data_IF_284333532670
#
_entry.id   IF_284333532670
#
_cell.length_a   1.000
_cell.length_b   1.000
_cell.length_c   1.000
_cell.angle_alpha   90.00
_cell.angle_beta   90.00
_cell.angle_gamma   90.00
#
_symmetry.space_group_name_H-M   'P 1'
#
loop_
_entity.id
_entity.type
_entity.pdbx_description
1 polymer ?
#
# COMPACT_ATOMS: atom_id res chain seq x y z
N UNK A 1 -11.37 36.31 32.31
CA UNK A 1 -11.02 37.64 33.10
C UNK A 1 -11.57 38.42 32.77
N UNK A 2 -12.12 39.57 33.51
CA UNK A 2 -12.83 40.66 33.46
C UNK A 2 -11.82 41.82 33.77
N UNK A 3 -11.63 42.66 32.82
CA UNK A 3 -11.06 44.10 33.31
C UNK A 3 -11.85 45.18 33.45
N UNK A 4 -11.65 45.86 33.89
CA UNK A 4 -12.74 47.29 34.33
C UNK A 4 -11.77 48.74 34.42
N UNK A 5 -12.54 49.34 33.83
CA UNK A 5 -11.55 50.69 33.92
C UNK A 5 -12.75 51.91 33.71
N UNK A 6 -12.34 52.55 34.56
CA UNK A 6 -12.68 53.83 34.88
C UNK A 6 -12.25 54.97 34.45
N UNK A 7 -12.41 55.98 34.37
CA UNK A 7 -12.33 57.38 33.80
C UNK A 7 -11.94 58.24 35.49
N UNK A 8 -10.87 58.46 35.59
CA UNK A 8 -10.78 58.97 37.14
C UNK A 8 -10.16 60.56 37.16
N UNK A 9 -9.96 61.08 35.88
CA UNK A 9 -10.32 62.26 35.91
C UNK A 9 -10.58 62.96 34.45
N UNK A 10 -11.57 64.06 34.22
CA UNK A 10 -11.66 64.84 33.04
C UNK A 10 -11.33 66.22 33.32
N UNK A 11 -10.62 66.81 32.30
CA UNK A 11 -10.34 68.27 32.69
C UNK A 11 -11.57 69.20 31.93
N UNK A 12 -12.32 68.38 31.66
CA UNK A 12 -12.92 69.30 30.80
C UNK A 12 -15.12 69.10 31.32
N UNK A 13 -15.64 70.11 31.51
CA UNK A 13 -17.01 70.12 32.26
C UNK A 13 -17.61 68.70 31.61
N UNK A 14 -18.57 67.81 32.19
CA UNK A 14 -19.18 66.92 31.78
C UNK A 14 -20.56 67.60 31.21
N UNK A 15 -21.06 67.95 30.14
CA UNK A 15 -22.47 68.34 29.46
C UNK A 15 -23.67 67.78 30.71
N UNK A 16 -23.47 67.07 31.08
CA UNK A 16 -24.77 66.64 32.40
C UNK A 16 -24.31 67.08 33.80
N UNK A 17 -23.55 68.16 34.09
CA UNK A 17 -22.84 68.92 35.01
C UNK A 17 -22.69 67.98 36.44
N UNK A 18 -22.13 66.53 36.27
CA UNK A 18 -21.88 66.10 37.51
C UNK A 18 -20.23 65.77 37.58
N UNK A 19 -19.36 66.28 38.51
CA UNK A 19 -18.44 66.40 38.93
C UNK A 19 -17.85 65.08 39.71
N UNK A 20 -17.34 64.26 38.55
CA UNK A 20 -16.76 62.93 39.20
C UNK A 20 -15.73 62.78 40.19
N UNK A 21 -15.89 62.47 41.30
CA UNK A 21 -14.81 62.30 42.53
C UNK A 21 -15.52 61.39 43.45
N UNK A 22 -16.01 61.02 43.53
CA UNK A 22 -16.80 60.05 44.60
C UNK A 22 -17.45 58.60 44.05
N UNK A 23 -16.99 57.19 44.29
CA UNK A 23 -17.14 56.16 43.84
C UNK A 23 -19.11 56.41 44.29
N UNK A 24 -20.01 56.34 43.59
CA UNK A 24 -21.26 56.23 43.40
C UNK A 24 -21.31 54.97 42.36
N UNK A 25 -22.53 54.15 42.98
CA UNK A 25 -22.76 52.84 42.37
C UNK A 25 -23.97 53.23 41.24
N UNK A 26 -23.59 53.99 40.23
CA UNK A 26 -24.63 54.56 39.61
C UNK A 26 -23.86 55.06 38.55
N UNK A 27 -22.56 55.31 38.37
CA UNK A 27 -22.14 56.20 36.83
C UNK A 27 -22.24 55.32 35.50
N UNK A 28 -22.18 55.94 34.56
CA UNK A 28 -22.28 55.03 33.53
C UNK A 28 -21.03 54.87 33.15
N UNK A 29 -19.95 54.95 33.02
CA UNK A 29 -18.63 55.08 32.74
C UNK A 29 -17.88 54.17 32.97
N UNK A 30 -18.30 53.03 33.85
CA UNK A 30 -17.70 51.71 33.56
C UNK A 30 -18.26 50.85 32.66
N UNK A 31 -17.25 50.51 31.73
CA UNK A 31 -17.62 49.75 30.82
C UNK A 31 -16.77 48.21 31.40
N UNK A 32 -17.50 47.21 31.63
CA UNK A 32 -16.54 46.08 31.37
C UNK A 32 -16.32 45.19 29.49
N UNK A 33 -15.08 44.91 29.99
CA UNK A 33 -14.73 44.36 28.96
C UNK A 33 -14.24 42.86 29.16
N UNK A 34 -15.24 41.81 28.83
CA UNK A 34 -15.10 40.47 29.26
C UNK A 34 -14.55 40.00 28.22
N UNK A 35 -12.55 39.29 27.99
CA UNK A 35 -12.14 38.52 27.31
C UNK A 35 -11.95 36.75 27.57
N UNK A 36 -12.87 36.45 26.70
CA UNK A 36 -13.12 34.94 26.97
C UNK A 36 -11.36 34.42 25.89
N UNK A 37 -10.92 33.75 26.83
CA UNK A 37 -9.72 33.01 25.45
C UNK A 37 -10.27 32.03 25.30
N UNK A 38 -9.78 31.93 23.48
CA UNK A 38 -10.26 31.11 22.57
C UNK A 38 -8.90 29.72 22.91
N UNK A 39 -9.53 28.70 23.26
CA UNK A 39 -8.85 27.56 23.02
C UNK A 39 -8.18 26.79 22.20
N UNK A 40 -6.88 27.19 21.87
CA UNK A 40 -5.97 25.98 20.62
C UNK A 40 -5.59 25.36 20.79
N UNK A 41 -5.76 24.44 20.04
CA UNK A 41 -5.16 23.51 19.65
C UNK A 41 -4.02 23.32 18.48
N UNK A 42 -2.67 22.20 18.45
CA UNK A 42 -1.91 21.42 17.47
C UNK A 42 -2.15 20.43 17.15
N UNK A 43 -3.22 19.71 16.47
CA UNK A 43 -3.44 18.57 15.93
C UNK A 43 -2.54 17.72 14.98
N UNK A 44 -1.38 17.19 15.14
CA UNK A 44 -0.20 16.76 14.10
C UNK A 44 -0.74 15.45 13.64
N UNK A 45 -1.24 15.53 12.51
CA UNK A 45 -1.67 14.10 12.01
C UNK A 45 -0.85 13.49 10.87
N UNK A 46 -0.06 12.29 11.13
CA UNK A 46 0.59 11.29 10.39
C UNK A 46 0.21 10.28 9.74
N UNK A 47 0.44 9.95 8.43
CA UNK A 47 0.17 8.71 8.18
C UNK A 47 1.60 7.96 7.73
N UNK A 48 1.36 6.60 7.83
CA UNK A 48 2.64 5.60 7.39
C UNK A 48 1.51 4.18 6.73
N UNK A 49 2.52 3.68 5.70
CA UNK A 49 2.64 2.11 5.37
C UNK A 49 3.40 1.47 5.71
N UNK A 50 3.38 0.31 6.04
CA UNK A 50 4.76 -0.88 6.27
C UNK A 50 5.00 -1.45 5.47
N UNK A 51 4.61 -1.60 3.87
CA UNK A 51 4.88 -2.42 2.78
C UNK A 51 4.64 -1.08 1.75
N UNK A 52 5.41 -0.98 1.34
CA UNK A 52 5.18 -0.06 -0.07
C UNK A 52 5.12 -0.97 -1.21
N UNK A 53 5.58 -1.67 -1.69
CA UNK A 53 5.87 -2.52 -2.79
C UNK A 53 4.80 -4.26 -2.83
N UNK A 54 3.62 -4.02 -2.33
CA UNK A 54 3.19 -5.31 -2.18
C UNK A 54 2.46 -6.16 -3.06
N UNK A 55 2.45 -7.27 -3.04
CA UNK A 55 1.72 -8.31 -3.96
C UNK A 55 0.25 -8.19 -4.07
N UNK A 56 0.03 -8.32 -4.96
CA UNK A 56 -1.85 -8.77 -5.09
C UNK A 56 -2.07 -9.95 -3.74
N UNK A 57 -3.30 -9.87 -2.95
CA UNK A 57 -3.69 -10.75 -2.19
C UNK A 57 -2.68 -10.63 -0.47
N UNK A 58 -1.42 -9.78 -0.69
CA UNK A 58 -1.27 -9.10 0.89
C UNK A 58 -1.98 -8.27 1.75
N UNK A 59 -1.95 -8.34 3.23
CA UNK A 59 -2.08 -7.36 3.88
C UNK A 59 -1.07 -6.12 4.31
N UNK A 60 -1.76 -5.14 4.13
CA UNK A 60 -0.52 -4.12 4.58
C UNK A 60 -1.48 -3.25 5.33
N UNK A 61 -0.79 -2.84 6.51
CA UNK A 61 -0.59 -2.08 7.45
C UNK A 61 -0.80 -0.26 7.24
N UNK A 62 -1.70 0.48 7.61
CA UNK A 62 -1.66 1.63 8.17
C UNK A 62 -1.55 2.23 9.19
N UNK A 63 -0.39 3.32 9.72
CA UNK A 63 -0.80 2.96 10.78
C UNK A 63 -1.17 4.93 10.80
N UNK A 64 -2.11 5.73 11.41
CA UNK A 64 -2.39 6.77 11.56
C UNK A 64 -1.94 7.21 13.37
N UNK A 65 -1.41 8.89 13.26
CA UNK A 65 -1.31 9.19 14.51
C UNK A 65 -1.39 10.58 14.54
N UNK A 66 -2.51 10.89 15.20
CA UNK A 66 -2.65 12.03 15.92
C UNK A 66 -2.04 12.46 17.04
N UNK A 67 -1.58 13.65 17.15
CA UNK A 67 -0.72 14.40 18.82
C UNK A 67 -1.63 15.45 18.76
N UNK A 68 -1.72 15.68 19.64
CA UNK A 68 -2.23 17.41 20.65
C UNK A 68 -0.73 17.78 20.97
N UNK A 69 -0.13 18.77 20.37
CA UNK A 69 1.32 19.43 20.74
C UNK A 69 0.39 21.08 21.14
N UNK A 70 -0.56 21.30 21.03
CA UNK A 70 -1.33 22.71 21.50
C UNK A 70 -1.17 23.25 23.07
N UNK A 71 -1.74 24.10 23.15
CA UNK A 71 -1.83 24.77 25.03
C UNK A 71 -3.21 24.14 25.37
N UNK A 72 -4.00 23.66 24.87
CA UNK A 72 -5.41 23.22 24.96
C UNK A 72 -5.67 21.85 24.79
N UNK A 73 -6.51 20.96 26.02
CA UNK A 73 -6.97 19.76 24.90
C UNK A 73 -7.81 19.45 24.38
N UNK A 74 -7.86 18.83 23.26
CA UNK A 74 -8.51 19.06 22.31
C UNK A 74 -10.02 18.06 22.27
N UNK A 75 -10.39 18.20 22.12
CA UNK A 75 -12.41 18.07 22.05
C UNK A 75 -12.69 17.71 21.24
N UNK A 76 -13.18 16.28 21.21
CA UNK A 76 -14.41 15.60 20.24
C UNK A 76 -13.55 15.62 19.00
N UNK A 77 -12.22 15.62 18.79
CA UNK A 77 -11.10 14.66 17.97
C UNK A 77 -11.52 13.82 17.00
N UNK A 78 -12.07 13.71 15.37
CA UNK A 78 -12.48 12.73 14.92
C UNK A 78 -11.49 12.77 13.45
N UNK A 79 -11.31 12.16 12.68
CA UNK A 79 -10.56 12.36 10.93
C UNK A 79 -11.22 11.24 10.02
N UNK A 80 -11.06 10.95 9.15
CA UNK A 80 -11.60 10.33 8.17
C UNK A 80 -10.71 9.28 7.46
N UNK A 81 -10.79 8.20 6.80
CA UNK A 81 -9.71 7.23 6.35
C UNK A 81 -10.81 6.43 5.47
N UNK A 82 -11.11 6.92 4.13
CA UNK A 82 -11.87 6.35 3.31
C UNK A 82 -10.74 4.90 2.22
N UNK A 83 -10.17 4.02 2.77
CA UNK A 83 -9.38 3.00 2.22
C UNK A 83 -10.19 3.24 0.19
N UNK A 84 -9.04 3.31 -0.51
CA UNK A 84 -9.27 4.05 -1.52
C UNK A 84 -9.51 2.09 -2.56
N UNK A 85 -10.30 2.23 -3.96
CA UNK A 85 -9.86 1.12 -4.87
C UNK A 85 -8.62 0.24 -4.83
N UNK A 86 -8.88 -0.74 -5.14
CA UNK A 86 -7.86 -1.54 -4.59
C UNK A 86 -7.41 -2.26 -3.56
N UNK A 87 -7.78 -1.62 -2.21
CA UNK A 87 -7.67 -1.92 -1.10
C UNK A 87 -9.18 -2.34 -0.36
N UNK A 88 -8.81 -3.43 0.41
CA UNK A 88 -9.70 -4.40 1.46
C UNK A 88 -9.97 -4.14 2.70
N UNK A 89 -10.81 -3.45 3.17
CA UNK A 89 -10.58 -3.31 4.70
C UNK A 89 -10.50 -4.91 5.58
N UNK A 90 -9.90 -5.31 6.73
CA UNK A 90 -9.58 -6.28 7.46
C UNK A 90 -9.90 -6.51 8.67
N UNK A 91 -9.24 -5.20 9.42
CA UNK A 91 -8.81 -5.01 10.63
C UNK A 91 -9.00 -3.65 11.55
N UNK A 92 -8.78 -3.41 12.56
CA UNK A 92 -7.93 -2.18 12.53
C UNK A 92 -7.82 -2.78 14.91
N UNK A 93 -6.85 -1.64 15.15
CA UNK A 93 -6.85 -1.44 16.43
C UNK A 93 -6.55 -0.19 16.79
N UNK A 94 -7.16 0.82 17.55
CA UNK A 94 -7.36 2.23 17.75
C UNK A 94 -7.15 2.27 19.53
N UNK A 95 -5.99 3.24 19.60
CA UNK A 95 -5.47 3.07 21.03
C UNK A 95 -5.12 4.39 21.73
N UNK A 96 -5.33 5.17 22.59
CA UNK A 96 -5.35 6.74 22.76
C UNK A 96 -6.30 6.95 22.85
N UNK A 97 -6.40 8.53 23.38
CA UNK A 97 -7.96 9.40 22.95
C UNK A 97 -9.06 8.45 24.02
N UNK A 98 -10.42 9.27 24.44
CA UNK A 98 -11.39 9.04 25.12
C UNK A 98 -12.73 8.16 24.40
N UNK A 99 -12.67 7.75 23.05
CA UNK A 99 -14.08 7.09 22.34
C UNK A 99 -13.06 6.03 21.84
N UNK A 100 -12.25 6.17 20.88
CA UNK A 100 -11.33 5.43 19.91
C UNK A 100 -12.70 4.21 19.37
N UNK A 101 -13.15 4.84 18.49
CA UNK A 101 -14.25 3.93 17.54
C UNK A 101 -14.02 4.34 16.02
N UNK A 102 -13.70 2.93 14.95
CA UNK A 102 -13.39 3.44 13.73
C UNK A 102 -14.71 2.46 13.08
N UNK A 103 -15.28 3.19 12.02
CA UNK A 103 -16.70 2.88 11.26
C UNK A 103 -16.51 3.40 10.19
N UNK A 104 -16.81 2.63 8.84
CA UNK A 104 -17.34 3.24 7.88
C UNK A 104 -16.39 4.28 7.27
N UNK A 105 -14.66 4.24 7.50
CA UNK A 105 -13.34 5.44 7.01
C UNK A 105 -13.69 6.49 8.27
N UNK A 106 -14.53 6.20 9.53
CA UNK A 106 -14.52 8.12 10.52
C UNK A 106 -13.83 7.14 11.54
N UNK A 107 -13.32 7.76 11.91
CA UNK A 107 -12.05 7.49 13.43
C UNK A 107 -12.26 8.67 14.37
N UNK A 108 -13.22 8.10 15.67
CA UNK A 108 -13.99 8.83 16.40
C UNK A 108 -12.57 8.96 17.47
N UNK A 109 -11.99 9.38 18.01
CA UNK A 109 -10.74 9.65 18.61
C UNK A 109 -11.72 9.91 20.25
N UNK A 110 -12.32 11.31 20.30
CA UNK A 110 -12.79 11.56 21.45
C UNK A 110 -11.63 12.84 21.61
N UNK A 111 -11.54 12.95 22.99
CA UNK A 111 -10.71 14.18 23.80
C UNK A 111 -9.40 13.75 23.56
N UNK A 112 -8.10 14.00 23.32
CA UNK A 112 -6.70 14.43 23.47
C UNK A 112 -6.00 15.28 24.54
N UNK A 113 -5.47 14.58 25.12
CA UNK A 113 -4.73 15.66 26.38
C UNK A 113 -3.57 16.70 25.72
N UNK A 114 -3.11 17.13 26.45
CA UNK A 114 -1.74 18.39 25.99
C UNK A 114 -0.90 17.26 25.75
N UNK A 115 0.05 17.09 24.86
CA UNK A 115 1.34 16.21 24.24
C UNK A 115 0.79 14.71 24.44
N UNK A 116 0.10 14.34 24.38
CA UNK A 116 -0.90 12.85 24.05
C UNK A 116 -1.49 12.69 23.15
N UNK A 117 -0.87 10.95 22.76
CA UNK A 117 -1.41 10.84 21.16
C UNK A 117 -2.58 10.01 21.10
N UNK A 118 -2.94 9.80 20.08
CA UNK A 118 -4.03 8.60 20.09
C UNK A 118 -3.72 8.20 18.11
N UNK A 119 -3.37 6.80 18.32
CA UNK A 119 -3.27 5.96 17.05
C UNK A 119 -4.22 5.03 16.43
N UNK A 120 -4.18 5.20 15.28
CA UNK A 120 -5.06 3.58 14.50
C UNK A 120 -4.34 3.04 13.97
N UNK A 121 -4.21 1.57 13.96
CA UNK A 121 -3.38 0.63 12.97
C UNK A 121 -5.18 -0.26 11.77
N UNK A 122 -4.29 0.44 10.76
CA UNK A 122 -5.68 -0.48 9.45
C UNK A 122 -4.85 -1.48 9.05
N UNK A 123 -5.24 -2.96 9.22
CA UNK A 123 -5.19 -3.80 8.06
C UNK A 123 -5.89 -3.59 7.24
N UNK A 124 -5.49 -3.95 6.07
CA UNK A 124 -6.31 -3.97 4.15
C UNK A 124 -5.49 -4.87 3.75
N UNK A 125 -6.32 -5.73 2.74
CA UNK A 125 -5.80 -6.28 1.76
C UNK A 125 -5.96 -6.02 0.51
N UNK A 126 -4.76 -6.20 -0.37
CA UNK A 126 -4.54 -5.34 -1.92
C UNK A 126 -5.50 -6.14 -2.45
N UNK A 127 -6.60 -5.78 -3.12
CA UNK A 127 -7.31 -6.42 -3.90
C UNK A 127 -7.25 -6.37 -5.30
N UNK A 128 -6.42 -5.15 -5.93
CA UNK A 128 -5.85 -5.25 -7.18
C UNK A 128 -4.88 -5.63 -7.71
N UNK A 129 -4.54 -6.26 -8.81
CA UNK A 129 -3.06 -6.49 -9.18
C UNK A 129 -2.49 -5.54 -9.72
N UNK A 130 -1.31 -6.07 -9.71
CA UNK A 130 -0.08 -5.60 -10.55
C UNK A 130 -0.17 -4.95 -11.69
N UNK A 131 0.14 -4.13 -12.41
CA UNK A 131 -0.06 -3.69 -13.75
C UNK A 131 1.52 -3.42 -14.12
N UNK A 132 1.60 -3.21 -15.46
CA UNK A 132 2.76 -3.01 -16.44
C UNK A 132 3.27 -1.42 -16.02
N UNK A 133 2.09 -0.30 -15.77
CA UNK A 133 2.45 0.97 -15.55
C UNK A 133 2.56 1.09 -14.29
N UNK A 134 2.66 0.10 -13.04
CA UNK A 134 3.00 0.51 -11.76
C UNK A 134 2.36 1.75 -11.30
N UNK A 135 0.55 2.06 -11.39
CA UNK A 135 -0.12 2.94 -11.16
C UNK A 135 -0.24 2.78 -9.48
N UNK A 136 -0.05 4.30 -8.97
CA UNK A 136 0.06 4.10 -7.65
C UNK A 136 -1.51 4.11 -6.95
N UNK A 137 -1.84 3.17 -5.81
CA UNK A 137 -2.71 3.03 -4.88
C UNK A 137 -2.75 4.32 -4.27
N UNK A 138 -3.20 5.67 -3.91
CA UNK A 138 -2.84 6.55 -2.87
C UNK A 138 -3.80 6.32 -2.09
N UNK A 139 -3.70 6.44 -0.62
CA UNK A 139 -4.33 6.59 0.62
C UNK A 139 -4.27 7.97 0.79
N UNK A 140 -5.36 8.80 1.24
CA UNK A 140 -5.31 10.11 1.74
C UNK A 140 -6.33 9.94 2.73
N UNK A 141 -6.05 10.79 3.89
CA UNK A 141 -7.17 11.08 4.98
C UNK A 141 -7.41 12.32 4.90
N UNK A 142 -8.16 12.58 6.10
CA UNK A 142 -8.33 14.12 6.66
C UNK A 142 -7.70 14.46 7.84
N UNK A 143 -6.94 15.79 7.57
CA UNK A 143 -6.62 16.00 9.29
C UNK A 143 -7.64 15.70 9.91
N UNK A 144 -7.27 15.58 11.39
CA UNK A 144 -7.78 15.03 12.84
C UNK A 144 -8.05 16.75 13.00
N UNK A 145 -9.66 16.76 13.20
CA UNK A 145 -10.16 18.28 13.67
C UNK A 145 -11.24 17.90 15.36
N UNK A 146 -10.98 18.92 15.46
CA UNK A 146 -12.26 18.81 17.23
C UNK A 146 -12.45 20.02 16.92
N UNK A 147 -12.87 20.48 18.48
CA UNK A 147 -14.08 21.44 18.78
C UNK A 147 -13.21 22.99 19.03
N UNK A 148 -11.94 22.59 19.23
CA UNK A 148 -11.16 23.56 19.40
C UNK A 148 -10.39 23.97 18.15
N UNK A 149 -10.16 25.45 17.65
CA UNK A 149 -9.55 26.10 16.72
C UNK A 149 -7.84 25.50 16.39
N UNK A 150 -7.91 25.16 15.53
CA UNK A 150 -6.26 24.00 14.96
C UNK A 150 -6.05 25.24 14.16
N UNK A 151 -5.11 26.39 14.44
CA UNK A 151 -4.40 27.03 13.37
C UNK A 151 -3.47 26.95 12.51
N UNK A 152 -2.73 25.62 12.70
CA UNK A 152 -1.82 25.32 12.09
C UNK A 152 -1.62 24.08 11.31
N UNK A 153 -1.10 23.60 10.28
CA UNK A 153 -1.29 21.87 9.54
C UNK A 153 0.50 21.46 9.16
N UNK A 154 1.11 22.63 10.16
CA UNK A 154 2.63 22.16 10.07
C UNK A 154 2.84 20.72 11.41
N UNK A 155 3.92 19.77 10.27
CA UNK A 155 3.86 18.54 10.51
C UNK A 155 3.07 17.58 10.48
N UNK A 156 1.94 18.16 10.03
CA UNK A 156 1.10 16.79 8.85
C UNK A 156 1.29 16.24 7.55
N UNK A 157 1.23 15.06 8.15
CA UNK A 157 1.44 13.71 6.51
C UNK A 157 0.54 12.65 6.28
N UNK A 158 -0.34 13.31 5.28
CA UNK A 158 -1.79 12.76 5.53
C UNK A 158 -1.65 11.39 4.59
N UNK A 159 -1.06 11.16 3.57
CA UNK A 159 -1.17 10.40 2.54
C UNK A 159 -0.10 9.84 2.23
N UNK A 160 -0.46 8.22 2.07
CA UNK A 160 0.27 7.45 2.00
C UNK A 160 0.49 6.62 0.14
N UNK A 161 1.36 6.02 -0.27
CA UNK A 161 0.78 4.99 -1.38
C UNK A 161 1.49 3.85 -1.80
N UNK A 162 0.99 2.72 -2.27
CA UNK A 162 1.64 1.59 -2.68
C UNK A 162 1.32 1.06 -3.97
N UNK A 163 2.46 0.61 -5.41
CA UNK A 163 2.40 -0.10 -6.19
C UNK A 163 3.00 -1.65 -6.08
N UNK A 164 1.40 -1.77 -6.70
CA UNK A 164 1.24 -3.24 -6.36
C UNK A 164 2.15 -4.33 -7.25
N UNK A 165 3.15 -5.34 -7.20
CA UNK A 165 4.09 -5.50 -8.02
C UNK A 165 3.50 -6.24 -9.10
N UNK A 166 3.96 -6.56 -10.17
CA UNK A 166 3.84 -7.71 -10.97
C UNK A 166 5.28 -7.38 -12.20
N UNK A 167 5.23 -8.91 -12.76
CA UNK A 167 6.06 -9.23 -13.30
C UNK A 167 5.47 -10.04 -14.47
N UNK A 168 6.39 -9.56 -15.78
CA UNK A 168 5.48 -10.00 -16.52
C UNK A 168 6.82 -11.04 -17.53
N UNK A 169 6.08 -12.55 -17.04
CA UNK A 169 6.75 -13.96 -17.48
C UNK A 169 7.03 -14.43 -19.09
N UNK A 170 7.50 -13.84 -20.12
CA UNK A 170 7.48 -14.75 -21.29
C UNK A 170 8.20 -15.88 -21.27
N UNK A 171 7.57 -16.86 -21.27
CA UNK A 171 8.04 -18.76 -21.55
C UNK A 171 7.91 -18.90 -23.33
N UNK A 172 8.85 -19.19 -23.43
CA UNK A 172 9.62 -19.86 -24.75
C UNK A 172 9.62 -21.22 -25.02
N UNK A 173 9.46 -22.10 -25.67
CA UNK A 173 9.75 -22.96 -26.33
C UNK A 173 10.47 -23.56 -27.51
N UNK A 174 11.62 -24.57 -27.90
CA UNK A 174 11.82 -24.65 -28.68
C UNK A 174 12.78 -26.41 -28.83
N UNK A 175 13.14 -26.64 -30.32
CA UNK A 175 13.00 -27.76 -30.40
C UNK A 175 14.58 -27.84 -31.27
N UNK A 176 15.63 -28.64 -30.88
CA UNK A 176 16.84 -28.63 -31.82
C UNK A 176 16.65 -29.31 -32.76
N UNK A 177 15.58 -30.25 -33.63
CA UNK A 177 15.46 -30.72 -34.70
C UNK A 177 14.16 -31.05 -34.88
N UNK A 178 13.69 -30.85 -35.35
CA UNK A 178 11.60 -30.82 -35.85
C UNK A 178 11.63 -32.45 -36.46
N UNK A 179 12.45 -32.53 -37.63
CA UNK A 179 12.47 -34.31 -38.03
C UNK A 179 13.46 -35.17 -37.50
N UNK A 180 13.54 -35.65 -36.09
CA UNK A 180 14.07 -36.81 -35.94
C UNK A 180 14.00 -38.33 -36.41
N UNK A 181 15.44 -38.90 -36.18
CA UNK A 181 14.92 -40.26 -36.51
C UNK A 181 14.84 -40.94 -35.09
N UNK A 182 14.21 -42.06 -35.07
CA UNK A 182 14.38 -43.25 -34.38
C UNK A 182 15.40 -43.40 -33.17
N UNK A 183 15.94 -43.57 -32.01
CA UNK A 183 17.36 -43.32 -31.58
C UNK A 183 17.76 -42.14 -31.45
N UNK A 184 17.29 -40.77 -32.35
CA UNK A 184 18.35 -39.72 -32.10
C UNK A 184 18.17 -39.10 -30.60
N UNK A 185 19.11 -38.11 -30.39
CA UNK A 185 18.44 -37.40 -29.02
C UNK A 185 18.58 -35.71 -29.68
N UNK A 186 17.56 -35.50 -29.31
CA UNK A 186 17.56 -33.88 -29.77
C UNK A 186 17.08 -33.58 -28.61
N UNK A 187 17.17 -32.31 -28.21
CA UNK A 187 16.87 -31.43 -27.32
C UNK A 187 15.61 -30.13 -27.13
N UNK A 188 15.05 -29.81 -25.77
CA UNK A 188 13.97 -29.25 -25.49
C UNK A 188 14.32 -28.10 -24.92
N UNK A 189 14.72 -27.10 -25.07
CA UNK A 189 14.95 -25.86 -24.76
C UNK A 189 13.85 -24.95 -24.02
N UNK A 190 13.87 -24.65 -23.03
CA UNK A 190 12.67 -23.84 -22.37
C UNK A 190 13.17 -22.25 -21.68
N UNK A 191 12.91 -21.05 -22.57
CA UNK A 191 13.47 -19.89 -22.17
C UNK A 191 12.21 -19.29 -21.19
N UNK A 192 12.66 -19.00 -19.84
CA UNK A 192 11.94 -18.09 -19.38
C UNK A 192 12.56 -16.71 -18.85
N UNK A 193 11.86 -15.81 -19.12
CA UNK A 193 12.38 -14.28 -19.08
C UNK A 193 11.55 -13.06 -18.61
N UNK A 194 11.93 -12.33 -17.31
CA UNK A 194 11.26 -11.57 -16.78
C UNK A 194 11.33 -10.33 -17.44
N UNK A 195 10.07 -10.15 -17.94
CA UNK A 195 10.42 -8.42 -18.95
C UNK A 195 10.11 -7.60 -17.90
N UNK A 196 9.81 -7.61 -16.49
CA UNK A 196 9.37 -6.87 -15.43
C UNK A 196 7.89 -6.13 -15.07
N UNK A 197 7.89 -5.57 -14.96
CA UNK A 197 8.45 -4.52 -14.14
C UNK A 197 9.20 -4.52 -12.86
N UNK A 198 8.76 -5.46 -12.39
CA UNK A 198 9.28 -5.93 -10.61
C UNK A 198 10.20 -7.27 -11.05
N UNK A 199 10.72 -7.72 -10.33
CA UNK A 199 11.81 -8.96 -9.88
C UNK A 199 10.21 -9.75 -9.46
N UNK A 200 10.24 -11.16 -10.13
CA UNK A 200 9.51 -12.18 -9.74
C UNK A 200 10.30 -12.99 -8.70
N UNK A 201 9.36 -13.81 -7.72
CA UNK A 201 9.52 -14.65 -7.28
C UNK A 201 9.04 -16.34 -7.41
N UNK A 202 9.70 -16.72 -6.37
CA UNK A 202 8.94 -18.45 -6.69
C UNK A 202 8.96 -18.97 -7.88
N UNK A 203 9.21 -18.63 -9.27
CA UNK A 203 8.86 -18.83 -10.67
C UNK A 203 9.66 -20.53 -10.66
N UNK A 204 8.11 -21.05 -11.52
CA UNK A 204 8.05 -22.13 -11.88
C UNK A 204 6.92 -22.24 -13.30
N UNK A 205 7.56 -23.28 -13.88
CA UNK A 205 6.31 -23.86 -14.78
C UNK A 205 6.78 -25.70 -15.26
N UNK A 206 5.48 -26.48 -15.52
CA UNK A 206 5.71 -27.31 -15.97
C UNK A 206 5.47 -28.37 -17.07
N UNK A 207 6.16 -28.93 -17.67
CA UNK A 207 7.09 -29.74 -18.70
C UNK A 207 7.20 -31.08 -18.69
N UNK A 208 5.53 -31.40 -18.83
CA UNK A 208 6.33 -33.29 -19.01
C UNK A 208 6.08 -33.44 -20.29
N UNK A 209 7.10 -34.44 -20.55
CA UNK A 209 7.42 -35.10 -21.27
C UNK A 209 6.86 -36.39 -22.23
N UNK A 210 6.08 -36.19 -23.69
CA UNK A 210 5.12 -36.28 -24.17
C UNK A 210 5.53 -37.92 -24.60
N UNK A 211 4.16 -38.89 -24.54
CA UNK A 211 4.71 -40.36 -24.95
C UNK A 211 5.33 -40.16 -26.57
N UNK A 212 6.96 -41.09 -26.52
CA UNK A 212 7.76 -41.24 -28.01
C UNK A 212 8.86 -40.50 -27.64
N UNK A 213 9.35 -40.13 -26.54
CA UNK A 213 10.51 -39.92 -26.28
C UNK A 213 10.67 -39.86 -25.07
N UNK A 214 11.97 -40.43 -24.36
CA UNK A 214 12.91 -40.76 -23.21
C UNK A 214 13.64 -39.93 -22.65
N UNK A 215 13.60 -39.37 -21.18
CA UNK A 215 14.77 -38.28 -20.56
C UNK A 215 15.76 -38.99 -20.75
N UNK A 216 16.78 -37.92 -20.98
CA UNK A 216 17.84 -38.47 -20.76
C UNK A 216 19.01 -37.67 -19.42
N UNK A 217 18.65 -36.17 -19.86
CA UNK A 217 19.60 -35.51 -18.92
C UNK A 217 18.90 -34.09 -19.16
N UNK A 218 19.03 -33.10 -17.98
CA UNK A 218 18.79 -31.60 -18.11
C UNK A 218 19.85 -30.83 -17.89
N UNK A 219 20.15 -29.70 -18.23
CA UNK A 219 20.94 -28.31 -17.75
C UNK A 219 20.79 -27.97 -15.96
N UNK A 220 19.84 -27.71 -15.38
CA UNK A 220 19.42 -27.80 -14.08
C UNK A 220 19.29 -28.30 -12.92
N UNK A 221 19.83 -29.45 -13.39
CA UNK A 221 19.58 -30.80 -12.61
C UNK A 221 18.84 -30.78 -11.41
N UNK A 222 18.77 -30.65 -10.11
CA UNK A 222 17.53 -31.19 -9.71
C UNK A 222 16.38 -30.25 -9.39
N UNK A 223 16.53 -28.90 -9.96
CA UNK A 223 16.13 -28.00 -10.49
C UNK A 223 14.60 -28.60 -11.09
N UNK A 224 14.73 -29.33 -12.34
CA UNK A 224 13.96 -29.83 -13.23
C UNK A 224 13.88 -31.32 -12.39
N UNK A 225 12.62 -31.81 -12.16
CA UNK A 225 11.67 -32.91 -11.76
C UNK A 225 11.47 -33.57 -13.17
N UNK A 226 11.87 -34.21 -14.00
CA UNK A 226 11.57 -34.72 -15.40
C UNK A 226 10.36 -35.94 -15.04
N UNK A 227 10.57 -36.73 -14.03
CA UNK A 227 8.95 -37.51 -13.34
C UNK A 227 7.56 -36.17 -13.14
N UNK A 228 7.44 -34.85 -12.65
CA UNK A 228 6.44 -34.34 -12.47
C UNK A 228 6.21 -33.48 -13.50
N UNK A 229 7.42 -33.08 -14.28
CA UNK A 229 7.79 -32.10 -15.34
C UNK A 229 8.28 -30.68 -15.20
N UNK A 230 8.12 -30.92 -13.29
CA UNK A 230 8.35 -29.45 -12.35
C UNK A 230 9.39 -28.77 -12.53
N UNK A 231 9.97 -27.64 -13.19
CA UNK A 231 11.22 -27.01 -13.15
C UNK A 231 10.79 -25.79 -12.66
N UNK A 232 11.81 -25.87 -10.85
CA UNK A 232 11.81 -24.48 -9.71
C UNK A 232 12.90 -23.81 -10.46
N UNK A 233 12.27 -22.05 -10.91
CA UNK A 233 13.48 -21.44 -11.07
C UNK A 233 13.56 -20.60 -10.10
N UNK A 234 12.91 -20.40 -9.03
CA UNK A 234 12.91 -19.66 -8.24
C UNK A 234 12.89 -18.04 -8.13
N UNK A 235 13.74 -17.26 -7.62
CA UNK A 235 13.83 -15.63 -8.24
C UNK A 235 14.57 -15.50 -9.22
N UNK A 236 13.79 -14.97 -10.14
CA UNK A 236 13.99 -14.25 -11.38
C UNK A 236 14.17 -12.68 -11.99
N UNK A 237 14.99 -11.76 -11.67
CA UNK A 237 15.45 -10.55 -11.32
C UNK A 237 14.51 -9.78 -12.54
N UNK A 238 13.92 -8.86 -12.71
CA UNK A 238 13.52 -7.86 -13.99
C UNK A 238 14.77 -7.48 -14.85
N UNK A 239 14.24 -8.18 -16.27
CA UNK A 239 15.28 -8.69 -17.38
C UNK A 239 16.45 -10.04 -17.72
N UNK A 240 16.12 -10.29 -16.35
CA UNK A 240 16.94 -11.82 -16.36
C UNK A 240 16.11 -12.74 -17.18
N UNK A 241 17.07 -13.66 -17.39
CA UNK A 241 16.40 -15.30 -18.17
C UNK A 241 17.06 -16.17 -17.91
N UNK A 242 16.32 -17.12 -17.55
CA UNK A 242 16.74 -18.69 -17.52
C UNK A 242 16.70 -19.61 -18.29
N UNK A 243 17.26 -20.88 -18.51
CA UNK A 243 16.78 -21.43 -19.89
C UNK A 243 17.03 -23.00 -19.31
N UNK A 244 16.52 -24.03 -19.27
CA UNK A 244 16.33 -25.12 -19.18
C UNK A 244 16.40 -26.23 -20.53
N UNK A 245 17.42 -26.75 -20.40
CA UNK A 245 17.76 -27.17 -21.62
C UNK A 245 17.58 -29.17 -21.12
N UNK A 246 16.21 -29.90 -21.87
CA UNK A 246 16.20 -31.08 -21.90
C UNK A 246 16.57 -31.94 -22.97
N UNK A 247 17.31 -33.14 -22.93
CA UNK A 247 18.24 -34.17 -23.52
C UNK A 247 16.68 -35.23 -23.51
N UNK A 248 16.06 -35.54 -24.74
CA UNK A 248 15.34 -36.49 -25.15
C UNK A 248 16.06 -37.81 -26.12
N UNK A 249 15.79 -39.13 -25.74
CA UNK A 249 15.96 -39.71 -26.93
C UNK A 249 14.94 -40.08 -27.70
N UNK A 250 14.87 -40.37 -28.69
CA UNK A 250 13.31 -40.54 -29.57
C UNK A 250 13.08 -42.45 -29.57
N UNK A 251 11.89 -42.29 -28.86
CA UNK A 251 11.74 -43.63 -28.86
C UNK A 251 11.50 -44.87 -30.24
N UNK A 252 11.95 -45.86 -30.31
CA UNK A 252 11.61 -47.00 -31.32
C UNK A 252 9.76 -47.29 -31.33
N UNK A 253 9.46 -46.72 -32.58
CA UNK A 253 7.94 -47.12 -33.07
C UNK A 253 7.61 -45.78 -33.14
N UNK A 254 7.99 -44.74 -32.89
CA UNK A 254 7.75 -43.25 -33.35
C UNK A 254 7.56 -43.31 -34.77
N UNK A 255 8.30 -43.24 -35.58
CA UNK A 255 9.00 -43.06 -36.95
C UNK A 255 6.76 -42.95 -37.75
N UNK A 256 6.89 -41.78 -38.56
CA UNK A 256 5.71 -41.55 -39.01
C UNK A 256 4.68 -41.38 -38.06
N UNK A 257 5.17 -40.50 -36.53
CA UNK A 257 3.98 -39.98 -35.70
C UNK A 257 4.70 -38.95 -35.33
N UNK A 258 3.10 -37.88 -35.19
CA UNK A 258 3.45 -36.45 -34.35
C UNK A 258 3.72 -36.74 -32.93
N UNK A 259 5.17 -36.26 -32.67
CA UNK A 259 5.39 -36.13 -30.40
C UNK A 259 5.14 -34.29 -30.84
N UNK A 260 4.18 -33.98 -29.86
CA UNK A 260 3.79 -32.90 -29.60
C UNK A 260 4.25 -32.49 -27.99
N UNK A 261 5.11 -31.57 -27.51
CA UNK A 261 5.67 -31.14 -26.42
C UNK A 261 5.38 -30.06 -26.07
N UNK A 262 4.32 -29.89 -24.90
CA UNK A 262 3.62 -28.80 -24.58
C UNK A 262 3.84 -28.29 -22.93
N UNK A 263 4.77 -27.04 -22.78
CA UNK A 263 4.80 -26.26 -21.46
C UNK A 263 3.75 -25.76 -20.78
N UNK A 264 3.71 -25.69 -19.87
CA UNK A 264 3.09 -24.19 -18.98
C UNK A 264 3.66 -23.31 -19.38
N UNK A 265 2.78 -21.71 -19.33
CA UNK A 265 3.45 -20.66 -19.00
C UNK A 265 3.99 -20.68 -17.35
N UNK A 266 5.71 -19.74 -17.48
CA UNK A 266 6.22 -19.48 -16.16
C UNK A 266 4.76 -19.08 -15.09
N UNK A 267 5.19 -18.92 -13.99
CA UNK A 267 3.88 -18.41 -13.03
C UNK A 267 5.38 -17.82 -11.70
N UNK A 268 4.96 -16.88 -10.96
CA UNK A 268 5.57 -16.37 -9.90
C UNK A 268 4.87 -16.24 -8.92
N UNK A 269 5.11 -15.56 -8.06
CA UNK A 269 4.25 -14.62 -6.86
C UNK A 269 3.63 -13.68 -7.23
N UNK A 270 4.20 -12.83 -8.04
CA UNK A 270 4.00 -11.96 -8.18
C UNK A 270 2.39 -11.90 -9.92
N UNK A 271 1.75 -10.64 -10.01
CA UNK A 271 1.02 -10.69 -10.83
C UNK A 271 1.70 -10.69 -12.22
N UNK A 272 1.17 -11.56 -13.38
CA UNK A 272 1.58 -11.54 -14.86
C UNK A 272 0.56 -11.15 -15.28
N UNK A 273 0.62 -9.92 -16.06
CA UNK A 273 -0.63 -8.97 -16.47
C UNK A 273 -0.84 -9.77 -18.45
N UNK A 274 0.10 -10.18 -18.37
CA UNK A 274 0.25 -10.67 -20.21
C UNK A 274 0.29 -12.10 -20.60
N UNK A 275 0.06 -12.37 -21.69
CA UNK A 275 0.73 -13.42 -22.08
C UNK A 275 1.24 -13.40 -23.54
N UNK A 276 1.70 -12.25 -23.87
CA UNK A 276 2.48 -11.67 -25.29
C UNK A 276 3.75 -12.07 -24.83
N UNK A 277 4.09 -12.89 -26.26
CA UNK A 277 5.13 -13.69 -26.19
C UNK A 277 5.74 -14.99 -25.92
N UNK A 278 4.38 -15.38 -25.34
CA UNK A 278 4.66 -17.05 -24.63
C UNK A 278 4.49 -17.51 -26.52
N UNK A 279 5.26 -18.86 -25.91
CA UNK A 279 5.48 -19.94 -27.23
C UNK A 279 5.56 -21.08 -26.23
N UNK A 280 4.74 -21.87 -26.25
CA UNK A 280 4.43 -22.92 -25.01
C UNK A 280 4.68 -24.56 -25.77
N UNK A 281 4.60 -24.62 -27.22
CA UNK A 281 4.29 -25.58 -28.06
C UNK A 281 5.23 -26.02 -29.07
N UNK A 282 6.11 -27.33 -28.99
CA UNK A 282 6.82 -28.05 -30.20
C UNK A 282 6.18 -29.04 -30.12
N UNK A 283 6.52 -29.45 -32.03
CA UNK A 283 5.94 -30.37 -32.76
C UNK A 283 6.88 -30.98 -33.53
#
# INVERSE_FOLDING_TARGET
>A
YTNVAEVTKVDQLDPNGIIHGNNTPNEIDQSDVTIVPVKIVDLVTTKTVDKSNPNQGDIVQYTITVVNNGPSTATGVNLTDNLPAGLAYVSHVATGGTINTYSGGLWNIGNINIGSSATLLINARVTAAGTVSQTPIVNTITPAAGNESDPTTVGDDLTEQIIVTSSDLVTEKTVSKSNPSEGETITYSIRVTNNGPSDATGVRLTDILPIGVTYVRNNQGADYNYGSGIWTIGDLANGATKVLDINVLIDSGSAGKTIVNTTTAAKGDQTDPTTVGDDLIET
#
